data_IF_379180946180
#
_entry.id   IF_379180946180
#
_cell.length_a   1.000
_cell.length_b   1.000
_cell.length_c   1.000
_cell.angle_alpha   90.00
_cell.angle_beta   90.00
_cell.angle_gamma   90.00
#
_symmetry.space_group_name_H-M   'P 1'
#
loop_
_entity.id
_entity.type
_entity.pdbx_description
1 polymer ?
#
# COMPACT_ATOMS: atom_id res chain seq x y z
N UNK A 1 -5.16 -15.10 26.74
CA UNK A 1 -4.66 -15.33 25.47
C UNK A 1 -4.50 -13.87 24.88
N UNK A 2 -3.18 -13.53 24.86
CA UNK A 2 -2.71 -12.25 24.28
C UNK A 2 -2.15 -12.89 22.45
N UNK A 3 -2.81 -12.93 21.67
CA UNK A 3 -2.68 -13.58 20.42
C UNK A 3 -1.74 -12.40 20.13
N UNK A 4 -0.23 -12.09 19.97
CA UNK A 4 0.56 -11.48 19.90
C UNK A 4 0.60 -11.27 18.01
N UNK A 5 -0.50 -10.72 17.28
CA UNK A 5 0.10 -10.82 15.68
C UNK A 5 1.05 -10.72 15.29
N UNK A 6 1.52 -11.99 14.67
CA UNK A 6 2.68 -11.58 13.76
C UNK A 6 2.62 -10.44 12.15
N UNK A 7 4.27 -10.21 11.80
CA UNK A 7 3.76 -9.39 11.07
C UNK A 7 3.38 -9.88 9.84
N UNK A 8 3.36 -11.20 9.22
CA UNK A 8 2.61 -11.89 8.00
C UNK A 8 1.33 -11.79 8.53
N UNK A 9 0.04 -11.90 10.42
CA UNK A 9 -0.57 -11.49 9.98
C UNK A 9 -0.95 -10.67 9.86
N UNK A 10 -0.47 -9.27 10.28
CA UNK A 10 -0.34 -7.85 10.02
C UNK A 10 -0.63 -7.58 8.61
N UNK A 11 0.29 -8.24 7.66
CA UNK A 11 0.20 -8.09 6.30
C UNK A 11 -1.07 -8.45 5.50
N UNK A 12 -1.56 -10.09 6.06
CA UNK A 12 -3.03 -10.43 5.32
C UNK A 12 -4.24 -9.45 5.80
N UNK A 13 -3.85 -8.87 7.03
CA UNK A 13 -5.01 -8.07 7.61
C UNK A 13 -5.01 -6.79 6.66
N UNK A 14 -3.98 -6.22 5.98
CA UNK A 14 -3.55 -5.15 5.51
C UNK A 14 -4.37 -5.54 3.70
N UNK A 15 -3.83 -6.91 3.78
CA UNK A 15 -3.63 -7.03 1.98
C UNK A 15 -5.55 -7.15 1.76
N UNK A 16 -6.47 -7.60 3.51
CA UNK A 16 -7.98 -7.96 3.26
C UNK A 16 -8.41 -6.53 3.34
N UNK A 17 -7.76 -4.88 3.93
CA UNK A 17 -8.63 -4.28 4.59
C UNK A 17 -8.44 -3.17 2.88
N UNK A 18 -7.46 -3.85 2.38
CA UNK A 18 -7.01 -2.68 0.87
C UNK A 18 -8.12 -3.13 -0.25
N UNK A 19 -7.78 -4.87 0.06
CA UNK A 19 -8.70 -5.33 -1.19
C UNK A 19 -10.58 -5.11 -1.34
N UNK A 20 -10.96 -5.17 0.20
CA UNK A 20 -12.27 -4.52 0.75
C UNK A 20 -12.54 -3.38 -0.09
N UNK A 21 -11.69 -1.99 -0.50
CA UNK A 21 -11.61 -1.07 -1.40
C UNK A 21 -11.71 -1.48 -2.70
N UNK A 22 -11.90 -2.02 -2.86
CA UNK A 22 -11.90 -2.80 -4.77
C UNK A 22 -13.29 -1.69 -5.04
N UNK A 23 -13.82 -2.27 -6.55
CA UNK A 23 -14.85 -1.97 -6.96
C UNK A 23 -16.16 -2.17 -6.46
N UNK A 24 -16.62 -1.69 -5.43
CA UNK A 24 -18.09 -2.67 -5.02
C UNK A 24 -19.17 -1.80 -5.64
N UNK A 25 -20.04 -2.67 -5.58
CA UNK A 25 -21.71 -2.66 -6.03
C UNK A 25 -22.21 -0.91 -5.95
N UNK A 26 -22.01 -0.23 -6.59
CA UNK A 26 -22.42 0.97 -6.44
C UNK A 26 -23.44 0.88 -7.51
N UNK A 27 -24.54 1.58 -7.59
CA UNK A 27 -25.98 1.47 -7.97
C UNK A 27 -25.53 2.45 -9.21
N UNK A 28 -24.31 3.10 -8.79
CA UNK A 28 -24.23 4.63 -10.17
C UNK A 28 -22.82 4.20 -10.81
N UNK A 29 -22.71 2.93 -10.92
CA UNK A 29 -21.56 2.21 -11.48
C UNK A 29 -20.86 3.09 -12.53
N UNK A 30 -21.58 3.95 -13.37
CA UNK A 30 -20.71 4.66 -14.54
C UNK A 30 -21.00 5.71 -14.76
N UNK A 31 -22.09 6.50 -14.02
CA UNK A 31 -21.97 7.68 -14.00
C UNK A 31 -20.92 8.28 -13.44
N UNK A 32 -19.95 8.12 -12.17
CA UNK A 32 -18.86 8.96 -12.00
C UNK A 32 -17.68 8.67 -13.12
N UNK A 33 -17.66 7.44 -14.29
CA UNK A 33 -17.14 7.52 -15.25
C UNK A 33 -17.47 8.91 -16.34
N UNK A 34 -18.29 9.02 -16.88
CA UNK A 34 -19.03 9.99 -17.37
C UNK A 34 -18.71 11.69 -17.13
N UNK A 35 -18.99 11.66 -15.86
CA UNK A 35 -19.35 12.94 -15.08
C UNK A 35 -17.30 13.13 -15.28
N UNK A 36 -16.38 12.43 -15.21
CA UNK A 36 -15.12 12.42 -15.22
C UNK A 36 -14.91 12.99 -16.84
N UNK A 37 -15.47 12.53 -18.09
CA UNK A 37 -15.20 12.05 -19.32
C UNK A 37 -16.11 13.85 -19.55
N UNK A 38 -16.90 14.32 -18.85
CA UNK A 38 -17.53 15.30 -19.91
C UNK A 38 -16.80 16.93 -18.45
N UNK A 39 -16.35 16.55 -17.20
CA UNK A 39 -15.37 17.76 -16.50
C UNK A 39 -14.32 18.19 -17.32
N UNK A 40 -13.65 16.96 -18.43
CA UNK A 40 -12.10 17.42 -18.84
C UNK A 40 -12.47 17.89 -19.95
N UNK A 41 -13.85 18.51 -20.56
CA UNK A 41 -14.03 18.63 -21.85
C UNK A 41 -12.72 18.40 -23.15
N UNK A 42 -12.69 17.10 -22.78
CA UNK A 42 -11.58 17.04 -23.82
C UNK A 42 -12.02 16.96 -25.09
N UNK A 43 -11.40 17.17 -26.32
CA UNK A 43 -11.81 17.10 -27.97
C UNK A 43 -12.92 15.72 -27.88
N UNK A 44 -14.07 15.66 -27.94
CA UNK A 44 -15.11 14.58 -27.69
C UNK A 44 -14.89 13.83 -28.66
N UNK A 45 -13.57 13.01 -29.41
CA UNK A 45 -14.03 12.03 -30.14
C UNK A 45 -14.37 10.88 -30.07
N UNK A 46 -15.23 10.71 -30.72
CA UNK A 46 -15.82 9.00 -30.81
C UNK A 46 -15.30 8.17 -31.15
N UNK A 47 -15.48 6.91 -29.80
CA UNK A 47 -13.60 6.04 -30.12
C UNK A 47 -12.49 6.20 -29.23
N UNK A 48 -12.71 7.66 -28.37
CA UNK A 48 -10.90 8.00 -27.88
C UNK A 48 -11.28 8.01 -26.67
N UNK A 49 -10.68 7.42 -25.38
CA UNK A 49 -10.46 7.66 -24.02
C UNK A 49 -9.16 8.23 -23.44
N UNK A 50 -9.24 9.53 -23.61
CA UNK A 50 -7.84 10.63 -23.25
C UNK A 50 -7.02 9.58 -22.02
N UNK A 51 -6.11 9.35 -22.38
CA UNK A 51 -5.32 9.31 -20.99
C UNK A 51 -5.36 10.02 -19.81
N UNK A 52 -5.27 11.43 -20.14
CA UNK A 52 -5.70 12.35 -19.37
C UNK A 52 -7.09 12.01 -18.07
N UNK A 53 -8.15 11.56 -19.13
CA UNK A 53 -8.91 11.03 -18.06
C UNK A 53 -9.26 10.11 -17.19
N UNK A 54 -8.12 9.18 -17.75
CA UNK A 54 -8.21 7.57 -16.95
C UNK A 54 -6.88 8.04 -15.24
N UNK A 55 -5.64 8.69 -16.09
CA UNK A 55 -5.39 8.85 -15.10
C UNK A 55 -5.79 9.44 -13.95
N UNK A 56 -6.39 11.36 -14.24
CA UNK A 56 -6.94 11.57 -13.00
C UNK A 56 -8.24 10.52 -12.07
N UNK A 57 -8.72 9.73 -12.65
CA UNK A 57 -9.82 8.77 -12.10
C UNK A 57 -9.00 7.70 -11.41
N UNK A 58 -7.77 7.23 -12.11
CA UNK A 58 -7.01 6.35 -11.01
C UNK A 58 -6.47 7.51 -9.97
N UNK A 59 -5.59 8.29 -10.15
CA UNK A 59 -5.31 8.71 -9.13
C UNK A 59 -6.58 9.85 -7.68
N UNK A 60 -7.90 9.82 -8.20
CA UNK A 60 -8.75 10.29 -7.57
C UNK A 60 -8.47 9.37 -6.45
N UNK A 61 -8.95 8.02 -7.03
CA UNK A 61 -8.98 6.68 -6.34
C UNK A 61 -7.91 6.36 -5.62
N UNK A 62 -6.82 6.16 -5.60
CA UNK A 62 -5.36 6.29 -4.66
C UNK A 62 -5.13 7.36 -4.20
N UNK A 63 -5.74 8.31 -4.19
CA UNK A 63 -5.81 9.08 -3.08
C UNK A 63 -6.69 8.75 -1.65
N UNK A 64 -8.09 8.09 -2.28
CA UNK A 64 -9.00 7.40 -1.28
C UNK A 64 -8.46 6.13 -0.57
N UNK A 65 -7.19 5.52 -0.97
CA UNK A 65 -6.85 4.44 0.14
C UNK A 65 -5.46 4.89 0.33
N UNK A 66 -4.99 5.95 0.00
CA UNK A 66 -3.65 6.18 0.61
C UNK A 66 -3.24 6.68 1.78
N UNK A 67 -4.02 7.01 3.29
CA UNK A 67 -3.92 6.39 4.09
C UNK A 67 -3.77 4.57 4.80
N UNK A 68 -4.33 3.80 4.47
CA UNK A 68 -4.19 2.91 4.64
C UNK A 68 -2.63 1.75 4.72
N UNK A 69 -2.10 2.64 3.19
CA UNK A 69 -0.39 1.81 3.84
C UNK A 69 0.29 2.53 4.65
N UNK A 70 -0.24 3.83 5.20
CA UNK A 70 0.84 4.47 5.87
C UNK A 70 0.14 4.22 6.96
N UNK A 71 -1.11 4.20 7.29
CA UNK A 71 -1.70 3.73 8.97
C UNK A 71 -1.06 2.10 9.35
N UNK A 72 -0.87 1.32 8.32
CA UNK A 72 -0.23 -0.02 8.27
C UNK A 72 1.27 0.16 9.06
N UNK A 73 1.99 0.42 7.96
CA UNK A 73 3.62 1.06 8.30
C UNK A 73 3.81 1.43 9.58
N UNK A 74 3.11 2.37 9.65
CA UNK A 74 2.69 2.60 11.32
C UNK A 74 2.92 1.66 12.36
N UNK A 75 1.75 0.88 12.13
CA UNK A 75 1.27 0.11 13.26
C UNK A 75 2.16 -1.06 13.11
N UNK A 76 3.03 -1.47 12.36
CA UNK A 76 4.18 -2.80 12.41
C UNK A 76 5.27 -1.96 12.90
N UNK A 77 5.76 -0.69 13.01
CA UNK A 77 6.69 -0.36 13.58
C UNK A 77 6.40 0.08 15.02
N UNK A 78 5.15 0.18 15.26
CA UNK A 78 4.40 0.12 16.73
C UNK A 78 4.41 -1.09 17.25
N UNK A 79 4.45 -2.27 16.61
CA UNK A 79 4.38 -3.33 17.34
C UNK A 79 5.79 -4.08 17.38
N UNK A 80 6.22 -3.64 16.57
CA UNK A 80 7.90 -4.12 16.94
C UNK A 80 8.54 -3.13 18.35
N UNK A 81 8.30 -1.65 18.24
CA UNK A 81 8.85 -1.00 19.07
C UNK A 81 8.23 -1.65 20.73
N UNK A 82 7.32 -1.97 20.83
CA UNK A 82 6.38 -2.99 21.89
C UNK A 82 6.91 -4.22 22.17
N UNK A 83 7.79 -5.14 21.39
CA UNK A 83 8.58 -6.17 21.41
C UNK A 83 9.91 -5.76 22.05
N UNK A 84 10.41 -4.65 21.88
CA UNK A 84 12.07 -4.36 21.80
C UNK A 84 11.80 -3.56 23.29
N UNK A 85 11.01 -3.66 23.78
CA UNK A 85 10.84 -2.65 25.19
C UNK A 85 11.39 -3.36 26.18
N UNK A 86 11.66 -4.68 26.26
CA UNK A 86 12.27 -5.33 27.56
C UNK A 86 13.73 -5.78 27.38
N UNK A 87 14.66 -4.71 26.68
CA UNK A 87 15.72 -5.10 26.40
C UNK A 87 16.69 -4.08 27.39
N UNK A 88 18.23 -4.64 27.62
CA UNK A 88 18.88 -3.35 28.31
C UNK A 88 19.34 -2.33 27.21
N UNK A 89 19.75 -2.73 25.66
CA UNK A 89 19.60 -1.45 24.78
C UNK A 89 18.10 -0.60 23.99
N UNK A 90 17.48 -1.28 25.28
CA UNK A 90 15.96 -0.46 24.88
C UNK A 90 15.99 1.19 24.46
N UNK A 91 16.68 1.89 24.86
CA UNK A 91 16.90 3.29 24.71
C UNK A 91 17.37 3.74 23.12
N UNK A 92 18.36 2.85 22.86
CA UNK A 92 18.87 3.02 21.15
C UNK A 92 17.97 2.45 20.57
N UNK A 93 17.71 1.08 20.73
CA UNK A 93 16.62 0.24 20.04
C UNK A 93 15.14 1.17 19.43
N UNK A 94 14.72 2.14 20.63
CA UNK A 94 13.78 2.90 20.54
C UNK A 94 14.38 4.03 19.77
N UNK A 95 15.16 4.61 19.61
CA UNK A 95 15.52 5.78 18.50
C UNK A 95 15.77 5.29 17.21
N UNK A 96 16.65 3.87 17.08
CA UNK A 96 16.31 3.36 15.56
C UNK A 96 14.89 3.03 14.91
N UNK A 97 14.30 2.47 15.97
CA UNK A 97 13.12 1.73 15.47
C UNK A 97 12.16 3.76 15.15
N UNK A 98 12.16 4.66 15.92
CA UNK A 98 11.43 5.80 15.62
C UNK A 98 11.92 6.07 14.32
N UNK A 99 13.22 6.31 13.56
CA UNK A 99 13.94 6.81 12.44
C UNK A 99 13.42 5.71 11.60
N UNK A 100 13.47 4.49 11.89
CA UNK A 100 13.01 3.70 10.79
C UNK A 100 11.27 4.07 10.51
N UNK A 101 10.38 3.76 11.34
CA UNK A 101 9.64 4.42 11.42
C UNK A 101 9.16 5.50 10.31
N UNK A 102 9.94 6.66 10.54
CA UNK A 102 10.05 7.93 9.92
C UNK A 102 10.47 7.42 8.47
N UNK A 103 11.15 6.94 8.33
CA UNK A 103 11.85 6.17 6.63
C UNK A 103 10.82 5.68 5.76
N UNK A 104 10.41 4.94 6.61
CA UNK A 104 9.33 4.13 6.25
C UNK A 104 7.94 4.19 5.73
N UNK A 105 7.13 5.41 6.61
CA UNK A 105 6.52 6.28 5.77
C UNK A 105 6.87 7.14 4.97
N UNK A 106 7.86 8.21 5.00
CA UNK A 106 8.01 8.24 3.67
C UNK A 106 8.34 7.81 2.28
N UNK A 107 9.04 6.54 2.78
CA UNK A 107 9.16 5.62 1.08
C UNK A 107 7.87 5.02 0.79
N UNK A 108 6.66 4.74 1.62
CA UNK A 108 5.28 4.70 1.46
C UNK A 108 4.27 5.65 0.49
N UNK A 109 4.91 6.80 0.96
CA UNK A 109 4.28 8.05 0.26
C UNK A 109 4.97 8.31 -0.88
N UNK A 110 6.31 7.76 -1.22
CA UNK A 110 6.73 7.74 -2.72
C UNK A 110 6.22 6.42 -3.65
N UNK A 111 6.22 5.51 -2.75
CA UNK A 111 5.48 4.47 -3.39
C UNK A 111 4.00 4.89 -3.94
N UNK A 112 2.94 5.31 -2.99
CA UNK A 112 1.74 5.79 -3.65
C UNK A 112 1.73 6.97 -4.29
N UNK A 113 2.87 7.75 -4.42
CA UNK A 113 3.24 8.78 -5.38
C UNK A 113 3.39 8.29 -6.78
N UNK A 114 4.07 7.22 -7.04
CA UNK A 114 4.56 6.56 -8.15
C UNK A 114 2.95 5.97 -8.73
N UNK A 115 2.36 4.97 -8.20
CA UNK A 115 1.16 4.56 -8.57
C UNK A 115 0.19 5.82 -9.15
N UNK A 116 0.41 7.10 -8.38
CA UNK A 116 -0.48 7.53 -9.60
C UNK A 116 0.33 8.05 -10.66
N UNK A 117 1.25 8.37 -11.09
CA UNK A 117 2.01 9.01 -12.25
C UNK A 117 1.81 7.90 -13.14
N UNK A 118 1.64 6.66 -13.41
CA UNK A 118 1.92 5.44 -14.26
C UNK A 118 0.74 4.34 -14.32
N UNK A 119 0.46 4.36 -15.71
CA UNK A 119 -1.31 3.10 -16.26
C UNK A 119 -0.04 2.29 -16.20
N UNK A 120 1.21 2.11 -16.86
CA UNK A 120 2.04 1.02 -16.89
C UNK A 120 2.16 -0.14 -16.46
N UNK A 121 1.86 -1.44 -16.86
CA UNK A 121 1.92 -2.54 -16.66
C UNK A 121 1.76 -3.57 -17.59
N UNK A 122 3.42 -4.24 -17.45
CA UNK A 122 3.66 -5.69 -17.87
C UNK A 122 2.94 -7.03 -17.80
N UNK A 123 1.79 -6.50 -17.03
CA UNK A 123 1.12 -7.98 -16.00
C UNK A 123 0.47 -8.65 -17.25
N UNK A 124 0.57 -9.81 -17.39
CA UNK A 124 -0.34 -10.80 -18.52
C UNK A 124 -1.71 -10.59 -18.09
N UNK A 125 -1.93 -11.42 -16.62
CA UNK A 125 -3.03 -11.13 -16.02
C UNK A 125 -4.24 -9.50 -16.49
N UNK A 126 -3.60 -8.40 -15.93
CA UNK A 126 -3.70 -7.22 -16.76
C UNK A 126 -4.47 -7.74 -17.90
N UNK A 127 -3.66 -7.64 -19.36
CA UNK A 127 -4.21 -7.69 -20.31
C UNK A 127 -5.21 -8.49 -20.96
N UNK A 128 -5.09 -10.31 -20.13
CA UNK A 128 -6.52 -11.00 -20.02
C UNK A 128 -7.67 -10.38 -19.90
N UNK A 129 -7.16 -9.63 -18.32
CA UNK A 129 -8.46 -9.21 -17.81
C UNK A 129 -9.51 -7.88 -18.55
N UNK A 130 -8.02 -7.31 -18.93
CA UNK A 130 -8.94 -5.75 -19.60
C UNK A 130 -9.90 -6.42 -21.38
N UNK A 131 -8.90 -7.32 -21.92
CA UNK A 131 -9.46 -8.11 -23.21
C UNK A 131 -11.28 -8.80 -22.84
N UNK A 132 -10.93 -9.41 -21.41
CA UNK A 132 -12.08 -10.07 -20.96
C UNK A 132 -13.31 -9.33 -20.80
N UNK A 133 -12.97 -8.20 -19.82
CA UNK A 133 -14.29 -6.84 -19.46
C UNK A 133 -14.34 -6.29 -20.68
N UNK A 134 -13.79 -6.02 -21.81
CA UNK A 134 -13.61 -5.18 -22.88
C UNK A 134 -14.74 -6.04 -24.46
N UNK A 135 -14.88 -7.14 -24.08
CA UNK A 135 -15.61 -8.06 -24.86
C UNK A 135 -17.35 -7.70 -24.65
N UNK A 136 -17.68 -7.13 -23.26
CA UNK A 136 -19.03 -7.20 -23.01
C UNK A 136 -19.48 -5.90 -23.52
N UNK A 137 -18.57 -4.85 -24.64
CA UNK A 137 -18.59 -3.81 -25.02
C UNK A 137 -19.99 -3.73 -26.50
N UNK A 138 -20.12 -4.39 -27.08
CA UNK A 138 -21.18 -4.80 -28.30
C UNK A 138 -22.55 -4.67 -27.25
N UNK A 139 -22.27 -6.21 -26.45
CA UNK A 139 -23.58 -6.00 -25.75
C UNK A 139 -24.04 -4.98 -24.90
N UNK A 140 -23.24 -4.44 -24.41
CA UNK A 140 -23.81 -2.90 -23.62
C UNK A 140 -24.44 -1.99 -24.81
N UNK A 141 -23.32 -1.72 -25.66
CA UNK A 141 -24.01 -0.80 -26.73
C UNK A 141 -25.51 -1.19 -27.49
N UNK A 142 -25.78 -2.19 -27.81
CA UNK A 142 -26.91 -2.84 -28.20
C UNK A 142 -28.39 -2.43 -26.99
N UNK A 143 -27.67 -2.37 -25.64
CA UNK A 143 -28.93 -1.87 -24.70
C UNK A 143 -29.27 -0.85 -24.88
N UNK A 144 -27.64 0.26 -25.09
CA UNK A 144 -27.75 1.93 -25.06
C UNK A 144 -28.28 2.15 -26.52
N UNK A 145 -28.57 1.52 -27.26
CA UNK A 145 -29.16 1.94 -28.62
C UNK A 145 -30.79 1.72 -28.66
N UNK A 146 -30.99 0.72 -27.96
CA UNK A 146 -32.72 -0.34 -28.02
C UNK A 146 -33.14 0.26 -26.75
N UNK A 147 -34.24 1.76 -27.21
CA UNK A 147 -34.78 1.59 -26.29
C UNK A 147 -36.17 0.93 -25.70
N UNK A 148 -36.65 -0.34 -25.97
CA UNK A 148 -36.87 -1.25 -25.64
C UNK A 148 -36.66 -2.76 -25.22
N UNK A 149 -35.06 -2.43 -25.11
CA UNK A 149 -34.64 -3.48 -24.01
C UNK A 149 -34.54 -3.67 -22.85
N UNK A 150 -34.56 -4.67 -21.99
CA UNK A 150 -34.51 -4.26 -20.47
C UNK A 150 -33.11 -3.23 -20.50
N UNK A 151 -33.10 -2.09 -19.64
CA UNK A 151 -32.13 -1.89 -19.10
C UNK A 151 -31.53 -2.21 -18.08
N UNK A 152 -30.42 -3.22 -18.20
CA UNK A 152 -29.90 -4.41 -17.04
C UNK A 152 -28.86 -4.60 -17.94
N UNK A 153 -27.85 -4.98 -17.80
CA UNK A 153 -26.40 -5.78 -17.91
C UNK A 153 -25.63 -6.62 -16.97
N UNK A 154 -25.70 -7.69 -16.68
CA UNK A 154 -24.37 -8.16 -15.37
C UNK A 154 -22.70 -7.58 -16.33
N UNK A 155 -22.69 -6.99 -15.46
CA UNK A 155 -20.61 -6.10 -16.03
C UNK A 155 -19.88 -7.33 -15.19
N UNK A 156 -18.88 -7.61 -15.79
CA UNK A 156 -17.65 -8.73 -15.51
C UNK A 156 -17.03 -8.11 -14.46
N UNK A 157 -16.12 -8.52 -13.90
CA UNK A 157 -14.98 -7.43 -12.85
C UNK A 157 -15.23 -7.40 -11.63
N UNK A 158 -16.34 -8.16 -11.23
CA UNK A 158 -17.06 -7.69 -9.42
C UNK A 158 -18.38 -6.90 -9.81
N UNK A 159 -18.40 -6.29 -10.90
CA UNK A 159 -19.96 -5.46 -10.79
C UNK A 159 -21.00 -5.87 -10.37
N UNK A 160 -21.48 -7.04 -11.54
CA UNK A 160 -22.33 -7.89 -11.66
C UNK A 160 -23.46 -7.12 -11.89
N UNK A 161 -24.84 -7.26 -11.77
CA UNK A 161 -25.94 -7.00 -12.51
C UNK A 161 -26.45 -5.12 -11.86
N UNK A 162 -26.55 -4.29 -13.22
CA UNK A 162 -26.78 -2.96 -13.04
C UNK A 162 -27.46 -2.13 -14.54
N UNK A 163 -28.23 -1.24 -13.52
CA UNK A 163 -29.19 -0.62 -14.19
C UNK A 163 -28.22 0.46 -15.29
N UNK A 164 -28.14 0.12 -16.35
CA UNK A 164 -27.90 1.45 -17.47
C UNK A 164 -28.92 2.39 -18.22
N UNK A 165 -30.11 2.20 -17.87
CA UNK A 165 -31.26 2.83 -18.66
C UNK A 165 -31.09 4.34 -19.00
N UNK A 166 -30.85 4.55 -17.52
CA UNK A 166 -30.66 6.02 -17.09
C UNK A 166 -29.14 6.60 -17.89
N UNK A 167 -28.39 5.86 -18.20
CA UNK A 167 -26.80 6.72 -19.00
C UNK A 167 -27.33 6.73 -20.49
N UNK A 168 -28.93 6.24 -21.28
CA UNK A 168 -28.89 6.44 -22.52
C UNK A 168 -29.18 8.34 -23.35
N UNK A 169 -29.55 8.79 -21.96
CA UNK A 169 -29.43 10.03 -21.84
C UNK A 169 -28.09 10.89 -22.17
N UNK A 170 -26.47 10.01 -21.97
CA UNK A 170 -25.24 10.19 -22.40
C UNK A 170 -25.20 9.54 -23.42
N UNK A 171 -25.42 9.21 -24.47
CA UNK A 171 -25.83 8.06 -25.61
C UNK A 171 -23.67 8.64 -26.02
N UNK A 172 -23.57 9.79 -26.54
CA UNK A 172 -21.93 10.52 -27.13
C UNK A 172 -21.02 10.19 -26.19
N UNK A 173 -21.45 9.72 -24.73
CA UNK A 173 -20.04 9.29 -24.14
C UNK A 173 -20.07 7.89 -23.26
N UNK A 174 -21.17 7.04 -23.79
CA UNK A 174 -21.94 6.00 -23.08
C UNK A 174 -20.30 5.07 -23.35
N UNK A 175 -20.74 4.76 -24.13
CA UNK A 175 -19.24 4.09 -24.93
C UNK A 175 -17.65 4.18 -24.10
N UNK A 176 -17.60 5.13 -24.27
CA UNK A 176 -15.88 5.76 -23.10
C UNK A 176 -16.14 5.77 -21.99
N UNK A 177 -17.16 5.36 -21.17
CA UNK A 177 -17.64 5.25 -20.07
C UNK A 177 -17.22 4.33 -19.66
N UNK A 178 -17.89 3.40 -20.13
CA UNK A 178 -17.78 1.71 -20.31
C UNK A 178 -16.34 1.43 -20.33
N UNK A 179 -15.67 1.91 -21.17
CA UNK A 179 -14.37 1.34 -21.76
C UNK A 179 -13.15 1.74 -20.24
N UNK A 180 -13.46 3.29 -20.07
CA UNK A 180 -12.67 3.57 -18.39
C UNK A 180 -13.34 2.84 -17.53
N UNK A 181 -14.56 2.36 -17.28
CA UNK A 181 -14.91 1.56 -16.13
C UNK A 181 -13.84 0.31 -16.29
N UNK A 182 -13.86 -0.70 -17.71
CA UNK A 182 -13.55 -2.00 -17.40
C UNK A 182 -11.42 -1.57 -17.39
N UNK A 183 -11.34 -0.76 -17.69
CA UNK A 183 -9.80 -0.20 -18.05
C UNK A 183 -9.45 0.02 -16.55
N UNK A 184 -10.47 0.75 -15.56
CA UNK A 184 -10.15 0.73 -14.39
C UNK A 184 -10.34 -0.23 -13.08
N UNK A 185 -11.12 -0.84 -13.39
CA UNK A 185 -11.38 -2.33 -12.92
C UNK A 185 -10.32 -3.00 -12.99
N UNK A 186 -10.06 -3.45 -14.31
CA UNK A 186 -8.42 -4.14 -14.30
C UNK A 186 -7.33 -3.54 -13.86
N UNK A 187 -6.96 -1.94 -14.15
CA UNK A 187 -5.94 -1.79 -13.57
C UNK A 187 -5.95 -1.69 -11.83
N UNK A 188 -6.95 -1.50 -11.44
CA UNK A 188 -7.12 -1.41 -9.72
C UNK A 188 -6.62 -2.37 -9.48
N UNK A 189 -6.90 -3.53 -9.57
CA UNK A 189 -6.40 -4.61 -8.79
C UNK A 189 -5.01 -4.94 -8.86
N UNK A 190 -4.25 -4.89 -10.22
CA UNK A 190 -2.69 -5.05 -9.88
C UNK A 190 -2.19 -3.10 -9.50
N UNK A 191 -2.98 -2.26 -9.16
CA UNK A 191 -2.41 -1.09 -8.00
C UNK A 191 -2.11 -1.62 -6.64
N UNK A 192 -3.37 -2.47 -6.40
CA UNK A 192 -3.71 -3.20 -4.89
C UNK A 192 -2.71 -3.59 -4.72
N UNK A 193 -2.35 -5.11 -5.61
CA UNK A 193 -1.11 -6.21 -5.41
C UNK A 193 0.13 -5.37 -5.27
N UNK A 194 0.25 -4.31 -6.22
CA UNK A 194 1.60 -3.80 -5.97
C UNK A 194 1.82 -3.55 -4.85
N UNK A 195 1.00 -2.58 -4.29
CA UNK A 195 1.21 -2.20 -2.92
C UNK A 195 1.09 -3.06 -1.62
N UNK A 196 0.93 -4.22 -1.81
CA UNK A 196 0.62 -5.10 -0.89
C UNK A 196 2.15 -6.10 -0.73
N UNK A 197 2.35 -5.97 -2.14
CA UNK A 197 3.69 -6.71 -2.50
C UNK A 197 5.19 -5.91 -2.02
N UNK A 198 4.99 -4.68 -2.50
CA UNK A 198 5.81 -3.46 -2.12
C UNK A 198 6.16 -3.31 -0.78
N UNK A 199 5.05 -3.24 0.09
CA UNK A 199 4.97 -3.21 1.64
C UNK A 199 5.49 -4.49 2.07
N UNK A 200 5.17 -5.28 1.87
CA UNK A 200 5.94 -6.59 2.33
C UNK A 200 7.49 -6.83 2.35
N UNK A 201 7.55 -6.41 1.20
CA UNK A 201 9.26 -6.38 0.12
C UNK A 201 9.98 -5.12 1.58
N UNK A 202 9.09 -3.89 1.57
CA UNK A 202 10.26 -2.71 2.56
C UNK A 202 9.92 -3.17 3.72
N UNK A 203 8.72 -3.94 4.60
CA UNK A 203 9.17 -3.80 5.74
C UNK A 203 9.81 -5.25 6.40
N UNK A 204 10.21 -6.71 5.49
CA UNK A 204 11.07 -7.70 5.83
C UNK A 204 12.59 -7.18 5.36
N UNK A 205 12.50 -6.50 4.29
CA UNK A 205 13.66 -5.62 4.46
C UNK A 205 14.64 -4.61 5.67
N UNK A 206 13.28 -3.98 5.89
CA UNK A 206 13.90 -2.83 7.10
C UNK A 206 14.02 -3.22 7.97
N UNK A 207 13.19 -4.35 8.49
CA UNK A 207 13.38 -5.18 9.95
C UNK A 207 14.74 -5.76 9.68
N UNK A 208 14.93 -6.45 9.35
CA UNK A 208 16.25 -7.28 9.16
C UNK A 208 17.59 -6.36 8.75
N UNK A 209 17.42 -5.38 8.22
CA UNK A 209 18.38 -4.36 7.93
C UNK A 209 18.60 -3.37 9.52
N UNK A 210 17.57 -3.02 10.18
CA UNK A 210 17.69 -2.69 11.32
C UNK A 210 18.54 -3.42 12.38
N UNK A 211 18.19 -4.81 12.25
CA UNK A 211 18.67 -5.81 13.18
C UNK A 211 19.43 -6.34 13.06
N UNK A 212 20.20 -6.66 11.56
CA UNK A 212 21.34 -7.08 11.37
C UNK A 212 22.63 -6.26 10.83
N UNK A 213 22.37 -5.19 10.72
CA UNK A 213 23.55 -3.86 10.40
C UNK A 213 23.67 -2.44 11.23
N UNK A 214 22.14 -2.36 11.05
CA UNK A 214 22.19 -0.52 12.37
C UNK A 214 22.22 -1.08 14.05
N UNK A 215 21.64 -2.17 13.73
CA UNK A 215 21.12 -1.93 15.84
C UNK A 215 22.66 -1.95 16.13
N UNK A 216 23.63 -2.64 16.00
CA UNK A 216 25.34 -2.28 17.15
C UNK A 216 25.53 -1.53 16.50
N UNK A 217 25.48 -0.45 15.37
CA UNK A 217 25.95 1.00 15.06
C UNK A 217 25.33 2.03 16.34
N UNK A 218 23.75 1.94 16.33
CA UNK A 218 23.17 2.75 17.20
C UNK A 218 23.34 2.38 18.53
N UNK A 219 23.54 1.15 19.10
CA UNK A 219 23.98 1.42 20.34
C UNK A 219 25.13 1.17 20.49
N UNK A 220 26.11 1.39 19.84
CA UNK A 220 27.45 1.90 19.84
C UNK A 220 27.67 3.56 19.95
N UNK A 221 26.71 3.85 19.14
CA UNK A 221 26.53 5.76 19.04
C UNK A 221 26.02 6.35 20.57
N UNK A 222 24.67 5.61 21.12
CA UNK A 222 23.80 5.65 22.36
C UNK A 222 24.96 5.59 23.78
N UNK A 223 26.24 4.47 23.72
CA UNK A 223 26.48 4.17 24.76
C UNK A 223 27.80 5.71 25.04
N UNK A 224 28.51 5.99 23.20
CA UNK A 224 29.10 7.09 23.49
C UNK A 224 28.43 8.68 24.09
N UNK A 225 27.55 8.49 23.54
CA UNK A 225 26.70 9.82 24.04
C UNK A 225 26.42 9.87 25.31
N UNK A 226 26.22 8.91 26.22
CA UNK A 226 26.38 8.58 27.86
C UNK A 226 27.56 8.72 28.50
N UNK A 227 28.67 8.68 27.67
CA UNK A 227 30.19 8.41 28.05
C UNK A 227 30.04 10.06 28.32
N UNK A 228 30.63 10.76 27.17
CA UNK A 228 30.28 12.11 27.00
C UNK A 228 29.54 13.27 27.80
N UNK A 229 28.34 12.57 28.65
CA UNK A 229 27.57 13.11 29.29
C UNK A 229 28.02 13.08 31.00
N UNK A 230 28.93 11.32 31.10
CA UNK A 230 29.37 10.96 32.19
C UNK A 230 30.39 12.33 32.59
N UNK A 231 31.42 12.40 31.56
CA UNK A 231 32.71 12.79 31.87
C UNK A 231 32.57 14.37 31.51
N UNK A 232 31.28 14.79 31.24
CA UNK A 232 31.18 16.46 31.59
C UNK A 232 30.83 16.29 33.22
N UNK A 233 30.24 15.44 33.68
CA UNK A 233 29.80 15.26 35.08
C UNK A 233 30.80 15.07 35.99
N UNK A 234 32.03 14.56 35.92
CA UNK A 234 33.04 14.50 36.30
C UNK A 234 33.25 13.17 36.82
N UNK A 235 32.64 11.78 36.86
CA UNK A 235 32.54 10.35 36.68
C UNK A 235 33.80 9.45 36.38
N UNK A 236 34.19 8.54 37.16
CA UNK A 236 35.20 7.83 36.94
C UNK A 236 35.50 6.71 35.95
N UNK A 237 36.00 6.89 34.70
CA UNK A 237 36.10 6.13 33.33
C UNK A 237 36.49 4.70 33.09
N UNK A 238 37.07 4.09 34.52
CA UNK A 238 37.82 2.88 34.38
C UNK A 238 36.26 1.68 34.96
N UNK A 239 35.39 2.17 35.47
CA UNK A 239 33.79 2.01 35.42
C UNK A 239 33.42 1.24 34.20
N UNK A 240 33.55 2.01 33.24
CA UNK A 240 32.78 2.38 32.52
C UNK A 240 32.86 1.46 31.34
N UNK A 241 34.07 1.34 30.80
CA UNK A 241 34.79 0.50 29.77
C UNK A 241 34.84 -0.78 30.39
N UNK A 242 34.71 -1.09 31.63
CA UNK A 242 34.26 -2.67 31.60
C UNK A 242 33.09 -3.34 31.74
N UNK A 243 31.84 -2.71 31.95
CA UNK A 243 30.43 -2.81 31.11
C UNK A 243 30.72 -2.72 29.68
N UNK A 244 31.47 -1.75 28.93
CA UNK A 244 31.18 -1.65 27.35
C UNK A 244 30.89 -2.95 26.78
N UNK A 245 31.99 -3.83 27.41
CA UNK A 245 33.11 -5.07 26.84
C UNK A 245 31.73 -6.18 27.41
N UNK A 246 31.15 -6.31 28.44
CA UNK A 246 30.15 -6.93 29.06
C UNK A 246 28.15 -6.75 28.55
N UNK A 247 28.58 -5.73 27.90
CA UNK A 247 27.28 -5.09 27.74
C UNK A 247 26.57 -5.61 25.93
N UNK A 248 27.92 -5.15 25.21
CA UNK A 248 27.87 -5.63 23.84
C UNK A 248 27.94 -6.96 23.71
N UNK A 249 29.06 -7.73 24.43
CA UNK A 249 28.50 -9.43 23.89
C UNK A 249 27.24 -10.10 24.39
N UNK A 250 26.54 -9.70 25.44
CA UNK A 250 25.22 -10.13 25.97
C UNK A 250 24.02 -9.92 25.14
N UNK A 251 24.10 -8.27 24.74
CA UNK A 251 22.67 -7.61 23.48
C UNK A 251 22.74 -8.72 22.95
N UNK A 252 24.61 -8.64 21.83
CA UNK A 252 24.41 -8.99 20.24
C UNK A 252 23.61 -10.49 20.29
N UNK A 253 24.22 -11.14 21.54
CA UNK A 253 23.97 -12.93 21.73
C UNK A 253 22.55 -12.74 22.13
N UNK A 254 21.63 -12.31 22.99
CA UNK A 254 20.68 -12.38 23.56
C UNK A 254 19.36 -11.39 22.21
N UNK A 255 20.01 -10.90 21.27
CA UNK A 255 19.03 -10.50 20.08
C UNK A 255 19.24 -11.62 18.66
N UNK A 256 20.59 -11.88 18.72
CA UNK A 256 20.31 -13.50 17.77
C UNK A 256 19.47 -14.11 17.83
N UNK A 257 19.39 -15.21 19.43
CA UNK A 257 18.05 -15.88 20.19
C UNK A 257 17.13 -15.53 19.88
N UNK A 258 16.57 -14.58 20.24
CA UNK A 258 15.27 -13.63 19.75
C UNK A 258 15.13 -14.56 18.17
N UNK A 259 15.78 -13.93 17.65
CA UNK A 259 15.87 -13.90 15.96
C UNK A 259 15.25 -15.26 15.28
N UNK A 260 16.23 -16.70 16.00
CA UNK A 260 15.76 -17.94 15.91
C UNK A 260 14.32 -17.91 16.11
N UNK A 261 13.38 -17.39 17.54
CA UNK A 261 12.58 -17.58 17.93
C UNK A 261 11.26 -16.67 17.50
N UNK A 262 11.49 -15.93 17.12
CA UNK A 262 10.12 -15.12 16.10
C UNK A 262 10.56 -15.13 14.39
N UNK A 263 11.27 -16.09 13.81
CA UNK A 263 11.35 -16.27 12.37
C UNK A 263 11.67 -17.83 12.36
N UNK A 264 11.05 -18.78 12.17
CA UNK A 264 11.10 -20.07 12.05
C UNK A 264 11.09 -20.19 10.21
N UNK A 265 12.07 -19.99 9.51
CA UNK A 265 11.99 -20.82 8.21
C UNK A 265 12.20 -21.81 8.57
#
# INVERSE_FOLDING_TARGET
MHCTATPIEMLDQYSNELHSKNFEKKEDSLMEEINALQETKGIGLPNFLPRGVFLNVLQKRIKEVAMTPEDFVGSVWNYIERIVTGSSTRRAAQNLIAKKKNESVDWVREIIGMEKLTDYTCNLEYVANCSKFMAQQTAYMEIMNDQKKKSVINLEGGIGEIEVGHLRKHLGVAQQAFELKMRMIASWKIVLMRLVDSMALHIMFSIQNMINKEMEEEIVQDLMAHLKVAESRGCSMSHLWLQRNAIGSKSVSSCSKSQKKWWPI
#
